data_IF_513595807958
#
_entry.id   IF_513595807958
#
_cell.length_a   1.000
_cell.length_b   1.000
_cell.length_c   1.000
_cell.angle_alpha   90.00
_cell.angle_beta   90.00
_cell.angle_gamma   90.00
#
_symmetry.space_group_name_H-M   'P 1'
#
loop_
_entity.id
_entity.type
_entity.pdbx_description
1 polymer ?
#
# COMPACT_ATOMS: atom_id res chain seq x y z
N UNK A 1 6.09 -22.03 12.30
CA UNK A 1 5.12 -21.58 11.57
C UNK A 1 3.97 -20.79 12.00
N UNK A 2 3.44 -19.65 11.36
CA UNK A 2 2.83 -18.32 11.88
C UNK A 2 1.56 -19.74 11.84
N UNK A 3 0.58 -19.13 13.19
CA UNK A 3 -0.57 -19.49 13.45
C UNK A 3 -1.59 -18.41 13.35
N UNK A 4 -1.36 -17.79 11.91
CA UNK A 4 -2.36 -16.53 11.73
C UNK A 4 -2.44 -16.10 10.76
N UNK A 5 -3.02 -14.79 10.15
CA UNK A 5 -2.89 -14.13 9.10
C UNK A 5 -1.75 -14.34 8.29
N UNK A 6 -1.84 -14.28 6.95
CA UNK A 6 -1.11 -14.07 6.04
C UNK A 6 -0.21 -12.69 6.27
N UNK A 7 1.31 -12.42 6.40
CA UNK A 7 2.05 -11.18 6.78
C UNK A 7 2.36 -10.60 5.62
N UNK A 8 2.01 -9.46 5.26
CA UNK A 8 2.44 -8.66 4.27
C UNK A 8 3.57 -7.98 4.50
N UNK A 9 4.86 -7.74 3.94
CA UNK A 9 6.18 -6.40 3.94
C UNK A 9 5.65 -5.84 2.52
N UNK A 10 5.74 -4.79 2.82
CA UNK A 10 5.72 -3.53 1.58
C UNK A 10 6.63 -2.42 1.65
N UNK A 11 7.25 -2.93 0.83
CA UNK A 11 9.08 -1.91 1.09
C UNK A 11 9.47 -2.13 -0.63
N UNK A 12 10.56 -1.00 -0.45
CA UNK A 12 11.42 -1.10 -1.64
C UNK A 12 12.48 0.01 -1.47
N UNK A 13 13.53 0.57 -2.18
CA UNK A 13 14.56 1.00 -2.16
C UNK A 13 15.92 0.37 -1.96
N UNK A 14 16.37 0.79 -1.11
CA UNK A 14 17.86 0.06 -0.59
C UNK A 14 17.89 -1.02 0.60
N UNK A 15 16.75 -0.53 1.44
CA UNK A 15 16.14 -1.46 2.59
C UNK A 15 15.71 -2.79 2.31
N UNK A 16 15.10 -2.72 1.53
CA UNK A 16 14.71 -3.99 0.46
C UNK A 16 15.54 -5.12 0.47
N UNK A 17 16.79 -5.65 0.07
CA UNK A 17 16.85 -6.32 -0.63
C UNK A 17 18.54 -6.47 0.59
N UNK A 18 18.53 -5.78 2.20
CA UNK A 18 19.08 -5.72 3.09
C UNK A 18 18.00 -6.56 3.91
N UNK A 19 16.75 -6.95 4.03
CA UNK A 19 16.36 -7.20 4.72
C UNK A 19 15.23 -8.49 3.89
N UNK A 20 15.18 -8.42 2.65
CA UNK A 20 14.33 -9.69 1.49
C UNK A 20 14.38 -11.28 2.42
N UNK A 21 15.47 -11.68 2.52
CA UNK A 21 15.84 -13.11 3.14
C UNK A 21 15.21 -13.23 4.75
N UNK A 22 15.34 -12.33 5.35
CA UNK A 22 15.26 -12.29 6.29
C UNK A 22 13.45 -12.28 6.42
N UNK A 23 13.24 -11.45 6.34
CA UNK A 23 11.11 -11.68 6.16
C UNK A 23 10.98 -12.75 5.57
N UNK A 24 11.25 -13.07 3.98
CA UNK A 24 10.96 -14.73 3.64
C UNK A 24 11.15 -15.51 4.86
N UNK A 25 12.21 -15.82 4.82
CA UNK A 25 13.05 -16.95 6.36
C UNK A 25 11.42 -16.80 7.70
N UNK A 26 10.77 -15.72 7.80
CA UNK A 26 9.95 -15.68 8.73
C UNK A 26 8.45 -15.64 8.53
N UNK A 27 8.46 -16.36 7.03
CA UNK A 27 6.88 -16.00 6.46
C UNK A 27 6.55 -15.03 5.82
N UNK A 28 6.66 -14.26 5.68
CA UNK A 28 6.62 -12.69 5.36
C UNK A 28 6.20 -12.35 3.96
N UNK A 29 5.39 -12.45 3.18
CA UNK A 29 4.97 -12.13 1.95
C UNK A 29 5.61 -10.95 1.48
N UNK A 30 6.03 -10.37 0.40
CA UNK A 30 6.57 -9.39 -0.42
C UNK A 30 6.26 -8.82 -1.30
N UNK A 31 6.24 -7.55 -0.98
CA UNK A 31 5.36 -6.82 -2.44
C UNK A 31 6.57 -5.57 -2.45
N UNK A 32 7.38 -6.10 -3.51
CA UNK A 32 8.58 -4.97 -3.82
C UNK A 32 8.19 -3.33 -4.25
N UNK A 33 6.93 -2.95 -4.86
CA UNK A 33 6.47 -2.10 -5.86
C UNK A 33 5.68 -1.20 -4.78
N UNK A 34 5.97 -0.53 -3.72
CA UNK A 34 5.21 0.24 -2.21
C UNK A 34 5.12 1.33 -2.83
N UNK A 35 5.41 2.25 -4.03
CA UNK A 35 5.08 3.03 -4.81
C UNK A 35 3.58 3.03 -5.25
N UNK A 36 3.32 1.70 -6.13
CA UNK A 36 2.63 1.70 -6.82
C UNK A 36 1.07 1.31 -5.51
N UNK A 37 1.45 0.54 -4.34
CA UNK A 37 0.37 -0.01 -3.71
C UNK A 37 0.01 1.46 -2.67
N UNK A 38 1.05 2.59 -2.87
CA UNK A 38 0.80 4.00 -2.24
C UNK A 38 -0.28 4.54 -3.18
N UNK A 39 -0.19 4.76 -4.52
CA UNK A 39 -0.84 5.11 -5.25
C UNK A 39 -2.25 4.73 -5.56
N UNK A 40 -2.14 3.51 -5.67
CA UNK A 40 -3.27 2.97 -5.48
C UNK A 40 -4.87 3.27 -4.57
N UNK A 41 -4.18 3.11 -3.34
CA UNK A 41 -4.98 3.26 -2.22
C UNK A 41 -5.08 4.88 -2.05
N UNK A 42 -4.42 5.71 -2.54
CA UNK A 42 -4.54 7.08 -2.32
C UNK A 42 -5.55 7.45 -3.65
N UNK A 43 -5.37 6.96 -4.74
CA UNK A 43 -6.36 6.72 -6.11
C UNK A 43 -7.77 6.32 -5.49
N UNK A 44 -8.05 4.99 -4.80
CA UNK A 44 -9.03 4.63 -4.16
C UNK A 44 -9.97 5.39 -3.16
N UNK A 45 -9.19 6.10 -2.06
CA UNK A 45 -9.62 7.17 -1.47
C UNK A 45 -10.48 8.30 -2.14
N UNK A 46 -9.49 8.78 -3.23
CA UNK A 46 -10.39 10.23 -3.67
C UNK A 46 -11.32 9.88 -4.53
N UNK A 47 -11.70 8.29 -5.56
CA UNK A 47 -12.61 7.72 -5.66
C UNK A 47 -13.66 8.20 -4.96
N UNK A 48 -13.49 7.47 -3.67
CA UNK A 48 -14.81 7.28 -2.96
C UNK A 48 -15.08 8.73 -2.33
N UNK A 49 -14.18 9.57 -2.16
CA UNK A 49 -14.12 10.86 -1.47
C UNK A 49 -14.98 11.47 -2.75
N UNK A 50 -14.71 11.49 -4.12
CA UNK A 50 -15.25 12.27 -4.74
C UNK A 50 -16.61 11.94 -4.96
N UNK A 51 -17.19 10.32 -4.99
CA UNK A 51 -18.44 9.47 -5.19
C UNK A 51 -19.02 9.56 -3.90
N UNK A 52 -18.76 10.02 -3.08
CA UNK A 52 -19.24 10.35 -1.44
C UNK A 52 -20.14 12.00 -1.53
N UNK A 53 -19.34 12.94 -2.80
CA UNK A 53 -19.48 14.14 -2.46
C UNK A 53 -20.34 14.48 -3.99
N UNK A 54 -21.30 13.94 -4.54
CA UNK A 54 -21.46 15.05 -5.84
C UNK A 54 -22.88 16.21 -6.01
N UNK A 55 -22.13 16.88 -4.91
CA UNK A 55 -22.73 18.21 -4.62
C UNK A 55 -21.24 19.27 -3.40
N UNK A 56 -20.86 19.68 -3.64
CA UNK A 56 -20.43 21.08 -2.94
C UNK A 56 -18.94 21.32 -3.38
N UNK A 57 -18.36 21.78 -4.63
CA UNK A 57 -16.97 22.66 -4.97
C UNK A 57 -17.40 23.28 -5.94
N UNK A 58 -18.02 24.68 -5.76
CA UNK A 58 -18.26 25.79 -6.95
C UNK A 58 -16.71 26.33 -6.33
N UNK A 59 -15.80 25.72 -7.09
CA UNK A 59 -14.39 26.26 -7.19
C UNK A 59 -14.21 27.54 -7.94
N UNK A 60 -14.75 28.92 -7.37
CA UNK A 60 -14.64 30.04 -7.97
C UNK A 60 -13.10 30.69 -7.56
N UNK A 61 -12.43 30.32 -8.90
CA UNK A 61 -10.97 31.07 -9.10
C UNK A 61 -11.47 32.73 -9.07
#
# INVERSE_FOLDING_TARGET
KHQGDEIWAIGGGCLLPGFKKLLEKNGFKILDNPVEANVFGLLEMAKTISSKNPASTSLKL
#
